data_IF_549001776495
#
_entry.id   IF_549001776495
#
_cell.length_a   1.000
_cell.length_b   1.000
_cell.length_c   1.000
_cell.angle_alpha   90.00
_cell.angle_beta   90.00
_cell.angle_gamma   90.00
#
_symmetry.space_group_name_H-M   'P 1'
#
loop_
_entity.id
_entity.type
_entity.pdbx_description
1 polymer ?
#
# COMPACT_ATOMS: atom_id res chain seq x y z
N UNK A 1 22.96 9.80 -16.30
CA UNK A 1 22.56 9.56 -14.93
C UNK A 1 21.40 8.39 -15.05
N UNK A 2 21.60 7.45 -14.84
CA UNK A 2 20.43 6.46 -14.52
C UNK A 2 20.75 5.09 -15.23
N UNK A 3 21.29 4.38 -13.67
CA UNK A 3 21.23 2.73 -14.24
C UNK A 3 21.27 2.24 -12.17
N UNK A 4 20.89 2.78 -11.53
CA UNK A 4 20.55 2.64 -10.30
C UNK A 4 19.36 1.81 -9.95
N UNK A 5 17.97 2.46 -10.42
CA UNK A 5 16.92 2.38 -10.29
C UNK A 5 16.08 1.22 -10.05
N UNK A 6 16.38 0.49 -11.11
CA UNK A 6 16.33 -1.01 -11.42
C UNK A 6 16.85 -2.18 -10.68
N UNK A 7 17.02 -1.75 -9.73
CA UNK A 7 17.61 -3.14 -9.16
C UNK A 7 16.27 -4.24 -8.36
N UNK A 8 16.16 -4.85 -9.27
CA UNK A 8 15.16 -6.05 -8.63
C UNK A 8 15.67 -6.44 -6.94
N UNK A 9 14.44 -6.39 -6.02
CA UNK A 9 14.65 -6.99 -4.91
C UNK A 9 14.35 -8.42 -4.89
N UNK A 10 15.25 -9.23 -4.30
CA UNK A 10 14.98 -10.58 -3.53
C UNK A 10 14.60 -10.47 -2.16
N UNK A 11 14.68 -10.06 -1.79
CA UNK A 11 13.82 -9.68 -0.56
C UNK A 11 14.16 -8.42 0.34
N UNK A 12 13.83 -8.22 1.80
CA UNK A 12 13.44 -7.48 2.71
C UNK A 12 13.73 -7.79 4.00
N UNK A 13 14.48 -6.89 4.63
CA UNK A 13 14.83 -7.33 6.33
C UNK A 13 14.42 -5.95 7.18
N UNK A 14 13.37 -5.84 8.17
CA UNK A 14 13.25 -4.83 9.02
C UNK A 14 14.10 -4.88 10.05
N UNK A 15 14.69 -3.77 10.59
CA UNK A 15 15.40 -3.61 11.87
C UNK A 15 14.49 -3.37 12.78
N UNK A 16 14.15 -3.94 14.29
CA UNK A 16 13.02 -3.54 15.11
C UNK A 16 13.29 -2.07 15.19
N UNK A 17 12.72 -2.01 16.15
CA UNK A 17 12.86 -0.17 17.04
C UNK A 17 13.76 0.03 17.19
N UNK A 18 14.37 -0.81 18.24
CA UNK A 18 15.28 -0.79 19.01
C UNK A 18 16.62 -0.51 18.43
N UNK A 19 17.03 -0.82 17.48
CA UNK A 19 17.77 -0.84 16.56
C UNK A 19 18.28 0.19 15.64
N UNK A 20 17.38 1.27 15.21
CA UNK A 20 16.88 2.38 14.93
C UNK A 20 17.51 3.23 15.20
N UNK A 21 18.49 4.41 14.67
CA UNK A 21 19.17 5.71 15.17
C UNK A 21 18.66 6.90 15.56
N UNK A 22 18.38 6.95 16.55
CA UNK A 22 17.80 7.98 17.71
C UNK A 22 18.63 9.24 17.40
N UNK A 23 19.18 9.61 17.45
CA UNK A 23 20.30 10.71 17.60
C UNK A 23 20.16 11.07 15.62
N UNK A 24 19.72 10.89 14.90
CA UNK A 24 19.66 10.97 13.36
C UNK A 24 17.93 10.89 12.83
N UNK A 25 17.34 10.91 14.50
CA UNK A 25 15.68 10.96 13.74
C UNK A 25 15.01 9.79 13.30
N UNK A 26 16.20 8.71 12.69
CA UNK A 26 15.34 7.19 11.97
C UNK A 26 14.35 6.72 12.79
N UNK A 27 13.36 6.56 12.10
CA UNK A 27 11.74 5.99 12.66
C UNK A 27 11.91 4.65 11.84
N UNK A 28 12.65 3.72 11.05
CA UNK A 28 12.71 3.15 10.52
C UNK A 28 14.17 2.49 9.38
N UNK A 29 14.50 1.29 9.93
CA UNK A 29 15.03 0.91 9.06
C UNK A 29 15.03 -0.53 8.19
N UNK A 30 14.97 -0.64 6.79
CA UNK A 30 15.15 -1.76 6.54
C UNK A 30 16.29 -2.58 4.93
N UNK A 31 16.87 -3.60 5.08
CA UNK A 31 17.73 -4.43 4.50
C UNK A 31 17.19 -4.45 3.24
N UNK A 32 17.74 -4.25 2.29
CA UNK A 32 17.19 -4.65 0.75
C UNK A 32 18.42 -5.54 0.32
N UNK A 33 17.69 -6.54 0.15
CA UNK A 33 18.71 -8.01 -0.50
C UNK A 33 18.44 -7.79 -1.82
N UNK A 34 19.36 -7.48 -3.08
CA UNK A 34 19.82 -7.36 -4.44
C UNK A 34 19.92 -8.54 -5.13
N UNK A 35 19.03 -9.03 -6.08
CA UNK A 35 18.70 -9.94 -6.43
C UNK A 35 19.92 -10.28 -7.86
N UNK A 36 20.76 -9.43 -8.13
CA UNK A 36 22.11 -9.80 -8.72
C UNK A 36 22.96 -10.04 -8.33
N UNK A 37 23.35 -8.91 -7.42
CA UNK A 37 24.72 -8.57 -7.08
C UNK A 37 25.33 -9.21 -5.58
N UNK A 38 24.15 -10.24 -4.67
CA UNK A 38 24.39 -10.89 -3.52
C UNK A 38 24.97 -9.73 -2.32
N UNK A 39 24.36 -8.11 -2.60
CA UNK A 39 24.87 -7.34 -1.53
C UNK A 39 23.50 -6.67 -0.87
N UNK A 40 23.51 -6.87 0.64
CA UNK A 40 22.31 -6.27 1.65
C UNK A 40 22.82 -4.47 1.23
N UNK A 41 21.67 -3.61 1.09
CA UNK A 41 21.49 -2.26 1.45
C UNK A 41 20.61 -1.71 2.68
N UNK A 42 21.11 -1.27 3.91
CA UNK A 42 20.72 -0.55 4.47
C UNK A 42 19.95 0.27 3.92
N UNK A 43 18.55 0.66 4.12
CA UNK A 43 17.38 1.59 4.00
C UNK A 43 16.79 2.65 5.02
N UNK A 44 17.08 3.91 5.25
CA UNK A 44 17.15 4.15 6.40
C UNK A 44 16.06 5.34 6.25
N UNK A 45 14.89 5.31 6.89
CA UNK A 45 13.72 5.95 6.88
C UNK A 45 13.90 7.26 7.93
N UNK A 46 13.89 8.50 7.36
CA UNK A 46 14.35 9.79 8.59
C UNK A 46 13.88 10.65 9.03
N UNK A 47 13.17 10.95 9.64
CA UNK A 47 12.10 12.19 9.83
C UNK A 47 13.14 13.45 9.76
N UNK A 48 13.07 14.45 9.14
CA UNK A 48 13.61 15.45 9.30
C UNK A 48 13.22 16.72 10.27
N UNK A 49 14.20 16.50 11.44
CA UNK A 49 14.21 17.67 12.52
C UNK A 49 14.72 18.57 12.59
N UNK A 50 15.13 19.46 13.24
CA UNK A 50 16.28 20.81 13.29
C UNK A 50 17.41 20.26 14.11
N UNK A 51 16.92 19.11 15.48
CA UNK A 51 18.00 19.25 16.42
C UNK A 51 18.11 17.66 16.41
N UNK A 52 19.60 17.55 17.16
CA UNK A 52 20.01 16.56 17.62
C UNK A 52 19.81 15.54 18.45
N UNK A 53 18.86 16.23 19.69
CA UNK A 53 18.08 15.93 20.84
C UNK A 53 17.52 15.30 20.26
N UNK A 54 17.07 14.23 21.64
CA UNK A 54 15.52 13.11 22.03
C UNK A 54 14.70 13.26 21.30
N UNK A 55 13.89 12.74 20.90
CA UNK A 55 12.67 13.23 20.10
C UNK A 55 11.45 12.52 20.64
N UNK A 56 11.08 12.51 22.17
CA UNK A 56 9.74 11.53 22.53
C UNK A 56 8.94 11.51 21.85
N UNK A 57 8.48 12.41 20.99
CA UNK A 57 7.48 12.06 20.24
C UNK A 57 6.90 10.96 19.06
N UNK A 58 8.79 10.48 18.64
CA UNK A 58 9.25 9.62 17.32
C UNK A 58 9.22 8.75 17.85
N UNK A 59 9.79 8.61 19.21
CA UNK A 59 10.14 6.99 19.97
C UNK A 59 9.45 7.09 21.74
N UNK A 60 8.12 6.67 21.18
CA UNK A 60 7.26 5.84 22.66
C UNK A 60 7.97 4.55 23.20
N UNK A 61 7.62 4.24 24.35
CA UNK A 61 8.37 3.27 25.04
C UNK A 61 7.64 1.89 24.14
N UNK A 62 9.20 1.38 24.09
CA UNK A 62 8.81 -0.14 22.61
C UNK A 62 9.35 -1.32 23.64
N UNK A 63 9.17 -2.32 23.01
CA UNK A 63 9.18 -3.44 23.72
C UNK A 63 10.48 -3.99 24.22
N UNK A 64 10.58 -4.07 25.32
CA UNK A 64 11.96 -4.14 26.08
C UNK A 64 12.58 -5.76 25.38
N UNK A 65 13.54 -6.21 25.79
CA UNK A 65 13.87 -7.53 24.98
C UNK A 65 13.99 -8.75 25.87
N UNK A 66 13.00 -8.49 26.92
CA UNK A 66 12.59 -9.27 28.60
C UNK A 66 11.44 -9.97 28.04
N UNK A 67 11.40 -10.87 28.17
CA UNK A 67 9.23 -11.39 28.04
C UNK A 67 8.70 -10.95 29.39
N UNK A 68 7.32 -10.51 28.44
CA UNK A 68 6.16 -10.65 29.57
C UNK A 68 6.12 -11.61 30.28
N UNK A 69 6.03 -12.58 29.64
CA UNK A 69 5.51 -14.17 30.78
C UNK A 69 6.48 -15.14 30.21
N UNK A 70 6.34 -16.02 31.03
CA UNK A 70 7.06 -17.47 30.51
C UNK A 70 6.02 -18.27 29.73
N UNK A 71 6.89 -19.33 29.15
CA UNK A 71 5.89 -20.08 28.29
C UNK A 71 4.63 -20.71 28.80
N UNK A 72 5.83 -21.42 30.09
CA UNK A 72 4.15 -22.06 30.86
C UNK A 72 2.98 -21.34 31.36
N UNK A 73 3.18 -20.45 31.91
CA UNK A 73 1.90 -19.27 31.74
C UNK A 73 1.07 -18.93 30.82
N UNK A 74 1.64 -18.26 29.49
CA UNK A 74 0.75 -18.12 28.34
C UNK A 74 0.31 -19.36 27.85
N UNK A 75 0.82 -20.60 28.94
CA UNK A 75 0.12 -21.58 27.56
C UNK A 75 -0.98 -22.34 28.67
N UNK A 76 -1.50 -21.81 30.03
CA UNK A 76 -2.14 -22.02 30.78
C UNK A 76 -3.12 -20.67 30.67
N UNK A 77 -3.21 -19.87 29.71
CA UNK A 77 -3.90 -18.89 29.32
C UNK A 77 -4.06 -17.50 30.06
N UNK A 78 -2.58 -17.17 30.75
CA UNK A 78 -2.83 -15.92 31.10
C UNK A 78 -1.99 -14.74 29.81
N UNK A 79 -2.62 -14.00 29.66
CA UNK A 79 -2.12 -13.11 29.01
C UNK A 79 -1.61 -11.46 29.86
N UNK A 80 -0.24 -10.90 29.02
CA UNK A 80 0.29 -9.97 29.55
C UNK A 80 0.88 -8.69 28.76
N UNK A 81 0.61 -7.32 28.64
CA UNK A 81 0.97 -6.50 27.79
C UNK A 81 2.58 -6.87 27.56
N UNK A 82 3.67 -6.42 26.47
CA UNK A 82 5.23 -6.74 26.45
C UNK A 82 5.56 -5.62 27.83
N UNK A 83 6.85 -5.88 28.11
CA UNK A 83 7.58 -5.17 28.94
C UNK A 83 7.96 -3.85 27.88
N UNK A 84 7.73 -2.85 29.11
CA UNK A 84 8.53 -1.26 27.84
C UNK A 84 9.60 -1.24 28.17
N UNK A 85 10.36 -0.25 27.75
CA UNK A 85 11.53 0.20 27.50
C UNK A 85 11.79 1.78 27.16
N UNK A 86 12.08 2.61 27.88
CA UNK A 86 12.62 3.97 27.00
C UNK A 86 13.85 3.73 26.00
N UNK A 87 13.66 4.10 25.00
CA UNK A 87 14.38 4.52 23.78
C UNK A 87 16.09 5.53 24.27
N UNK A 88 15.24 6.14 25.26
CA UNK A 88 16.43 7.55 25.57
C UNK A 88 17.10 6.84 26.70
N UNK A 89 17.23 6.36 27.97
CA UNK A 89 17.79 5.95 29.11
C UNK A 89 17.87 4.04 28.67
N UNK A 90 17.13 3.32 27.65
CA UNK A 90 17.92 2.12 27.72
C UNK A 90 16.98 1.24 28.64
N UNK A 91 16.23 1.82 29.94
CA UNK A 91 15.61 1.59 31.47
C UNK A 91 14.43 0.92 30.52
N UNK A 92 13.85 -0.43 31.47
CA UNK A 92 12.94 -0.39 31.45
C UNK A 92 11.87 0.06 32.15
N UNK A 93 10.59 1.13 31.93
CA UNK A 93 9.36 1.26 32.39
C UNK A 93 8.90 0.28 33.30
N UNK A 94 9.07 0.72 34.82
CA UNK A 94 8.65 -0.32 35.29
C UNK A 94 6.80 -0.37 35.19
N UNK A 95 6.14 -1.01 34.41
CA UNK A 95 4.76 -1.15 34.46
C UNK A 95 4.32 -0.87 36.17
N UNK A 96 3.69 -0.13 36.15
CA UNK A 96 2.70 -0.94 37.40
C UNK A 96 1.98 -2.26 37.18
N UNK A 97 2.20 -3.32 37.92
CA UNK A 97 1.47 -4.55 38.25
C UNK A 97 0.00 -4.60 37.56
N UNK A 98 -0.02 -4.59 36.27
CA UNK A 98 -0.99 -4.68 35.21
C UNK A 98 -2.12 -5.35 36.36
N UNK A 99 -3.17 -4.25 36.54
CA UNK A 99 -4.12 -4.21 37.23
C UNK A 99 -4.58 -4.80 35.96
N UNK A 100 -5.58 -6.13 36.30
CA UNK A 100 -6.62 -6.68 35.42
C UNK A 100 -7.00 -5.62 34.52
N UNK A 101 -6.43 -6.14 33.32
CA UNK A 101 -7.12 -5.20 32.20
C UNK A 101 -8.35 -5.65 32.72
N UNK A 102 -9.33 -4.62 32.21
CA UNK A 102 -10.77 -4.80 33.04
C UNK A 102 -11.26 -4.83 31.29
N UNK A 103 -11.68 -6.46 31.16
CA UNK A 103 -12.51 -6.65 30.59
C UNK A 103 -13.47 -5.97 30.45
N UNK A 104 -13.78 -5.29 29.25
CA UNK A 104 -15.01 -4.53 28.42
C UNK A 104 -16.30 -5.22 28.84
N UNK A 105 -16.77 -5.63 30.10
CA UNK A 105 -17.44 -6.34 30.28
C UNK A 105 -19.01 -5.75 29.11
N UNK A 106 -19.60 -5.93 28.40
CA UNK A 106 -20.28 -4.92 27.76
C UNK A 106 -21.17 -4.03 28.56
N UNK A 107 -21.15 -3.42 28.46
CA UNK A 107 -22.30 -2.75 29.84
C UNK A 107 -23.57 -2.85 29.57
N UNK A 108 -24.05 -4.18 30.62
CA UNK A 108 -25.55 -4.39 30.64
C UNK A 108 -26.36 -3.03 30.73
N UNK A 109 -27.19 -3.21 29.76
CA UNK A 109 -28.31 -1.95 29.65
C UNK A 109 -28.76 -2.08 30.67
N UNK A 110 -28.92 -1.36 31.75
CA UNK A 110 -30.08 -1.03 32.79
C UNK A 110 -31.02 0.10 32.38
N UNK A 111 -32.40 -0.05 31.77
CA UNK A 111 -33.16 0.98 31.42
C UNK A 111 -33.47 1.29 33.47
N UNK A 112 -32.72 2.82 33.49
CA UNK A 112 -32.97 3.72 34.27
C UNK A 112 -34.22 4.46 33.81
N UNK A 113 -35.45 4.40 34.35
CA UNK A 113 -36.47 4.83 34.24
C UNK A 113 -36.37 6.56 34.51
N UNK A 114 -35.20 7.30 33.04
CA UNK A 114 -35.19 8.63 32.77
C UNK A 114 -36.06 8.64 31.87
N UNK A 115 -37.13 8.64 31.11
CA UNK A 115 -37.73 9.26 29.88
C UNK A 115 -36.98 10.30 29.39
N UNK A 116 -35.73 10.68 28.78
CA UNK A 116 -35.64 11.90 28.72
C UNK A 116 -36.28 12.15 27.21
N UNK A 117 -37.34 12.94 26.55
CA UNK A 117 -37.45 12.76 24.92
C UNK A 117 -36.76 13.16 24.07
N UNK A 118 -35.68 14.19 24.44
CA UNK A 118 -34.93 14.57 23.23
C UNK A 118 -33.94 13.45 22.64
N UNK A 119 -33.77 12.13 23.37
CA UNK A 119 -32.61 11.44 22.91
C UNK A 119 -33.44 10.25 22.13
N UNK A 120 -34.50 9.80 22.59
CA UNK A 120 -35.63 8.95 21.41
C UNK A 120 -35.66 9.92 19.84
N UNK A 121 -36.10 11.20 20.29
CA UNK A 121 -36.26 11.71 18.71
C UNK A 121 -34.88 11.98 17.98
N UNK A 122 -33.97 12.15 18.58
CA UNK A 122 -32.19 11.92 18.18
C UNK A 122 -31.94 10.59 17.48
N UNK A 123 -32.27 9.62 17.89
CA UNK A 123 -32.13 8.41 17.33
C UNK A 123 -33.43 7.42 16.23
N UNK A 124 -34.19 8.37 16.69
CA UNK A 124 -35.34 7.96 15.75
C UNK A 124 -35.20 8.96 14.38
N UNK A 125 -34.91 9.69 14.32
CA UNK A 125 -34.59 11.06 13.22
C UNK A 125 -33.08 10.06 12.39
N UNK A 126 -32.19 9.57 13.50
CA UNK A 126 -30.83 9.31 12.92
C UNK A 126 -31.29 7.03 12.07
N UNK A 127 -32.31 6.88 11.94
CA UNK A 127 -32.77 5.64 11.76
C UNK A 127 -33.94 5.37 10.96
N UNK A 128 -34.76 6.93 10.75
CA UNK A 128 -36.17 6.59 9.78
C UNK A 128 -35.61 6.54 8.45
N UNK A 129 -33.96 6.74 8.10
CA UNK A 129 -33.88 6.04 6.72
C UNK A 129 -34.30 4.38 6.46
N UNK A 130 -33.60 3.95 7.35
CA UNK A 130 -33.83 2.50 7.43
C UNK A 130 -35.14 1.58 7.11
N UNK A 131 -36.41 2.21 7.39
CA UNK A 131 -37.74 2.48 7.42
C UNK A 131 -38.27 2.52 5.99
N UNK A 132 -37.51 3.47 5.40
CA UNK A 132 -37.87 3.87 4.08
C UNK A 132 -37.80 3.11 2.95
N UNK A 133 -38.07 2.37 2.23
CA UNK A 133 -38.00 1.75 1.13
C UNK A 133 -37.35 2.59 0.48
N UNK A 134 -35.40 2.05 -0.26
CA UNK A 134 -35.29 3.09 -0.84
C UNK A 134 -35.57 2.57 -2.39
N UNK A 135 -36.41 3.60 -3.10
CA UNK A 135 -36.96 3.81 -4.46
C UNK A 135 -35.59 3.51 -5.76
N UNK A 136 -35.38 2.49 -5.83
CA UNK A 136 -34.39 2.75 -7.53
C UNK A 136 -34.68 4.23 -8.10
N UNK A 137 -33.60 4.48 -9.06
CA UNK A 137 -33.99 6.18 -9.41
C UNK A 137 -33.78 5.43 -10.89
N UNK A 138 -34.78 5.07 -11.66
CA UNK A 138 -34.87 4.82 -12.99
C UNK A 138 -34.99 5.45 -13.99
N UNK A 139 -34.23 6.86 -14.15
CA UNK A 139 -34.04 7.94 -14.91
C UNK A 139 -32.79 7.52 -15.58
N UNK A 140 -33.40 8.03 -16.84
CA UNK A 140 -31.82 7.66 -18.21
C UNK A 140 -30.67 8.54 -17.89
N UNK A 141 -30.00 8.04 -18.08
CA UNK A 141 -28.50 8.33 -17.41
C UNK A 141 -28.33 9.83 -18.53
N UNK A 142 -28.37 9.72 -19.38
CA UNK A 142 -28.20 11.00 -20.38
C UNK A 142 -28.49 12.42 -19.92
N UNK A 143 -29.42 12.74 -18.93
CA UNK A 143 -29.13 13.89 -18.48
C UNK A 143 -28.48 14.34 -17.33
N UNK A 144 -26.89 14.41 -17.73
CA UNK A 144 -25.74 15.27 -16.58
C UNK A 144 -26.04 16.88 -17.05
N UNK A 145 -27.39 17.66 -16.11
CA UNK A 145 -26.95 19.12 -16.32
C UNK A 145 -28.00 19.95 -15.36
N UNK A 146 -28.61 18.83 -14.52
CA UNK A 146 -29.42 19.51 -13.20
C UNK A 146 -28.81 18.74 -12.15
N UNK A 147 -27.76 18.33 -11.70
CA UNK A 147 -26.87 18.14 -10.81
C UNK A 147 -26.82 19.33 -9.85
N UNK A 148 -26.73 20.85 -9.98
CA UNK A 148 -26.45 22.17 -9.09
C UNK A 148 -27.63 22.65 -8.58
N UNK A 149 -29.02 22.38 -8.54
CA UNK A 149 -30.19 22.96 -8.06
C UNK A 149 -30.64 22.50 -6.85
N UNK A 150 -30.58 21.27 -6.43
CA UNK A 150 -31.09 19.85 -5.49
C UNK A 150 -29.97 20.00 -4.23
N UNK A 151 -28.91 20.24 -3.66
CA UNK A 151 -28.15 20.10 -3.36
C UNK A 151 -27.81 21.71 -1.86
N UNK A 152 -28.35 22.88 -2.52
CA UNK A 152 -28.44 24.19 -1.98
C UNK A 152 -28.76 24.15 -0.74
N UNK A 153 -29.72 23.48 0.08
CA UNK A 153 -29.70 23.21 1.28
C UNK A 153 -29.07 22.89 2.75
N UNK A 154 -27.92 22.41 2.59
CA UNK A 154 -26.68 21.91 3.52
C UNK A 154 -25.69 23.19 3.31
N UNK A 155 -25.17 24.07 3.01
CA UNK A 155 -24.57 25.18 2.53
C UNK A 155 -23.89 25.21 4.00
N UNK A 156 -23.18 24.29 4.59
CA UNK A 156 -22.41 24.53 6.01
C UNK A 156 -21.67 23.33 6.51
N UNK A 157 -21.65 22.50 6.06
CA UNK A 157 -20.75 21.24 6.39
C UNK A 157 -18.95 21.14 6.19
N UNK A 158 -18.52 21.35 7.24
CA UNK A 158 -16.98 21.75 6.83
C UNK A 158 -16.38 20.69 5.90
N UNK A 159 -16.73 19.74 5.72
CA UNK A 159 -16.30 19.24 4.02
C UNK A 159 -16.20 19.86 3.37
N UNK A 160 -17.26 20.67 2.32
CA UNK A 160 -17.01 21.33 1.47
C UNK A 160 -16.02 22.85 1.07
N UNK A 161 -15.53 22.92 2.66
CA UNK A 161 -14.77 24.13 2.97
C UNK A 161 -13.18 23.46 2.73
N UNK A 162 -13.45 22.40 3.32
CA UNK A 162 -12.10 21.50 3.26
C UNK A 162 -11.50 21.06 1.57
N UNK A 163 -12.34 20.94 0.51
CA UNK A 163 -12.60 20.78 -0.67
C UNK A 163 -11.94 21.92 -1.04
N UNK A 164 -12.69 22.81 -0.77
CA UNK A 164 -11.90 24.12 -1.65
C UNK A 164 -10.51 24.76 -1.35
N UNK A 165 -10.23 24.82 -0.34
CA UNK A 165 -8.95 24.74 -0.24
C UNK A 165 -7.87 23.79 -0.54
N UNK A 166 -8.08 22.87 -0.35
CA UNK A 166 -7.08 22.13 -1.55
C UNK A 166 -7.05 21.71 -3.23
N UNK A 167 -8.02 22.13 -3.16
CA UNK A 167 -8.74 22.13 -4.70
C UNK A 167 -8.16 22.34 -6.25
N UNK A 168 -7.08 23.27 -5.86
CA UNK A 168 -6.65 24.26 -6.86
C UNK A 168 -4.96 23.88 -7.51
N UNK A 169 -4.60 22.65 -7.90
CA UNK A 169 -3.41 22.27 -8.23
C UNK A 169 -3.21 20.90 -8.84
N UNK A 170 -4.24 20.21 -9.46
CA UNK A 170 -3.45 19.33 -10.47
C UNK A 170 -4.67 18.59 -12.04
N UNK A 171 -4.79 19.81 -12.97
CA UNK A 171 -4.74 19.03 -14.51
C UNK A 171 -3.84 18.49 -14.62
N UNK A 172 -4.00 17.00 -14.53
CA UNK A 172 -3.12 15.71 -14.66
C UNK A 172 -3.42 15.10 -14.27
N UNK A 173 -4.13 13.63 -15.04
CA UNK A 173 -4.20 12.33 -14.70
C UNK A 173 -4.94 11.51 -14.03
N UNK A 174 -6.35 11.54 -14.43
CA UNK A 174 -6.95 10.25 -14.29
C UNK A 174 -7.32 9.66 -15.29
N UNK A 175 -6.76 8.54 -15.80
CA UNK A 175 -7.79 7.56 -16.72
C UNK A 175 -6.99 6.28 -16.39
N UNK A 176 -7.70 5.84 -15.43
CA UNK A 176 -7.53 3.86 -15.29
C UNK A 176 -8.77 4.10 -14.69
N UNK A 177 -9.87 3.70 -15.94
CA UNK A 177 -11.03 3.06 -16.27
C UNK A 177 -11.05 2.38 -17.39
N UNK A 178 -10.77 1.27 -17.84
CA UNK A 178 -11.38 0.53 -19.23
C UNK A 178 -10.79 -0.98 -19.58
N UNK A 179 -11.93 -1.75 -18.58
CA UNK A 179 -12.44 -3.45 -19.01
C UNK A 179 -12.65 -3.90 -17.50
N UNK A 180 -14.44 -3.48 -17.80
CA UNK A 180 -15.52 -4.13 -16.95
C UNK A 180 -16.50 -5.17 -17.50
N UNK A 181 -15.49 -5.53 -18.84
CA UNK A 181 -16.37 -6.38 -19.63
C UNK A 181 -16.08 -8.21 -19.56
N UNK A 182 -15.27 -8.62 -18.82
CA UNK A 182 -14.42 -9.43 -19.12
C UNK A 182 -14.73 -10.43 -17.76
N UNK A 183 -15.57 -10.38 -16.92
CA UNK A 183 -16.27 -11.11 -15.81
C UNK A 183 -17.57 -11.18 -15.58
N UNK A 184 -18.39 -12.01 -16.86
CA UNK A 184 -19.68 -12.01 -16.99
C UNK A 184 -20.08 -13.82 -18.18
N UNK A 185 -18.72 -14.28 -18.47
CA UNK A 185 -19.81 -15.12 -19.34
C UNK A 185 -19.00 -17.64 -18.91
N UNK A 186 -18.76 -17.16 -17.49
CA UNK A 186 -18.66 -18.44 -16.99
C UNK A 186 -19.44 -19.08 -16.06
N UNK A 187 -20.80 -19.50 -16.58
CA UNK A 187 -21.57 -20.49 -15.97
C UNK A 187 -23.03 -20.25 -16.82
N UNK A 188 -22.14 -21.53 -17.54
CA UNK A 188 -23.70 -22.82 -18.39
C UNK A 188 -23.77 -22.82 -19.94
N UNK A 189 -23.35 -24.39 -19.82
CA UNK A 189 -23.66 -25.36 -21.24
C UNK A 189 -22.57 -25.49 -22.16
N UNK A 190 -22.09 -26.70 -21.86
CA UNK A 190 -21.18 -27.51 -22.57
C UNK A 190 -21.79 -27.64 -24.42
N UNK A 191 -20.98 -27.36 -24.89
CA UNK A 191 -21.00 -28.33 -26.34
C UNK A 191 -19.12 -27.66 -27.23
N UNK A 192 -18.55 -28.56 -27.85
CA UNK A 192 -17.76 -29.03 -29.00
C UNK A 192 -17.21 -27.38 -29.40
N UNK A 193 -16.01 -26.88 -29.22
CA UNK A 193 -15.14 -26.87 -30.05
C UNK A 193 -13.35 -25.94 -29.61
N UNK A 194 -13.16 -27.24 -29.79
CA UNK A 194 -11.31 -27.14 -29.44
C UNK A 194 -10.71 -26.65 -31.73
N UNK A 195 -9.39 -26.10 -30.35
CA UNK A 195 -8.09 -25.36 -30.84
C UNK A 195 -8.33 -23.76 -31.33
N UNK A 196 -6.99 -23.32 -30.78
CA UNK A 196 -6.40 -22.15 -31.03
C UNK A 196 -7.29 -21.10 -29.19
N UNK A 197 -7.47 -22.03 -28.64
CA UNK A 197 -7.01 -20.60 -26.81
C UNK A 197 -5.15 -21.39 -26.76
N UNK A 198 -4.28 -19.91 -27.14
CA UNK A 198 -3.22 -20.00 -25.99
C UNK A 198 -3.58 -20.59 -24.73
N UNK A 199 -2.64 -21.55 -24.12
CA UNK A 199 -2.87 -22.49 -23.48
C UNK A 199 -2.24 -21.42 -21.86
N UNK A 200 -3.25 -20.88 -21.33
CA UNK A 200 -3.16 -19.89 -20.17
C UNK A 200 -2.50 -20.95 -19.16
N UNK A 201 -1.78 -20.71 -18.49
CA UNK A 201 -1.42 -21.57 -17.60
C UNK A 201 -2.24 -21.94 -16.55
N UNK A 202 -2.68 -22.93 -16.08
CA UNK A 202 -3.67 -23.81 -15.28
C UNK A 202 -3.56 -24.03 -13.61
N UNK A 203 -2.24 -24.21 -13.71
CA UNK A 203 -1.75 -24.80 -12.25
C UNK A 203 -0.14 -23.32 -12.22
N UNK A 204 -0.22 -23.25 -10.96
CA UNK A 204 0.92 -22.44 -10.51
C UNK A 204 2.38 -23.07 -11.03
N UNK A 205 2.36 -24.10 -10.81
CA UNK A 205 3.88 -24.91 -11.95
C UNK A 205 3.68 -24.18 -12.98
N UNK A 206 3.04 -24.35 -13.54
CA UNK A 206 2.77 -24.30 -15.28
C UNK A 206 3.27 -22.68 -15.30
N UNK A 207 2.73 -21.82 -14.99
CA UNK A 207 2.49 -20.67 -14.64
C UNK A 207 4.73 -19.69 -14.18
N UNK A 208 5.13 -20.85 -13.14
CA UNK A 208 6.34 -20.77 -12.92
C UNK A 208 6.84 -21.10 -14.13
N UNK A 209 6.81 -22.25 -14.65
CA UNK A 209 7.69 -22.64 -15.32
C UNK A 209 7.64 -21.85 -16.93
N UNK A 210 6.52 -21.22 -17.55
CA UNK A 210 6.24 -20.21 -18.60
C UNK A 210 7.12 -18.77 -17.98
N UNK A 211 6.98 -18.23 -16.65
CA UNK A 211 7.41 -17.47 -16.50
C UNK A 211 9.05 -17.21 -16.53
N UNK A 212 9.38 -18.33 -15.96
CA UNK A 212 11.05 -18.60 -16.08
C UNK A 212 11.67 -18.60 -17.74
N UNK A 213 10.66 -19.87 -18.48
CA UNK A 213 11.02 -19.44 -19.94
C UNK A 213 10.82 -17.57 -21.09
N UNK A 214 10.11 -17.12 -19.88
CA UNK A 214 9.87 -15.87 -21.05
C UNK A 214 11.44 -14.86 -20.48
N UNK A 215 11.72 -15.26 -19.48
CA UNK A 215 12.92 -14.19 -18.65
C UNK A 215 13.72 -14.91 -19.69
N UNK A 216 13.94 -15.99 -19.42
CA UNK A 216 15.11 -16.79 -20.37
C UNK A 216 15.34 -15.70 -21.99
N UNK A 217 14.55 -16.14 -22.55
CA UNK A 217 13.90 -15.17 -24.18
C UNK A 217 14.06 -13.77 -24.14
N UNK A 218 13.93 -12.85 -23.10
CA UNK A 218 13.78 -11.67 -22.78
C UNK A 218 15.57 -11.38 -22.41
N UNK A 219 16.24 -11.91 -21.90
CA UNK A 219 17.47 -12.42 -21.63
C UNK A 219 18.62 -11.96 -22.85
N UNK A 220 17.89 -13.26 -24.09
CA UNK A 220 18.40 -13.71 -25.22
C UNK A 220 18.18 -11.95 -26.06
N UNK A 221 17.12 -11.79 -25.71
CA UNK A 221 16.56 -10.59 -26.83
C UNK A 221 17.09 -9.48 -26.49
N UNK A 222 17.84 -9.18 -25.33
CA UNK A 222 18.21 -7.86 -25.17
C UNK A 222 19.76 -7.91 -25.20
N UNK A 223 20.59 -9.53 -25.05
CA UNK A 223 21.81 -9.31 -25.80
C UNK A 223 21.83 -9.63 -27.20
N UNK A 224 20.90 -9.84 -28.20
CA UNK A 224 20.74 -9.97 -29.69
C UNK A 224 20.72 -8.70 -29.87
N UNK A 225 19.98 -7.62 -29.29
CA UNK A 225 19.57 -6.23 -29.27
C UNK A 225 20.74 -5.33 -29.34
N UNK A 226 21.69 -5.63 -28.23
CA UNK A 226 23.13 -5.35 -28.22
C UNK A 226 23.81 -5.38 -29.30
N UNK A 227 24.05 -6.45 -29.46
CA UNK A 227 24.80 -7.43 -30.86
C UNK A 227 24.25 -6.64 -31.92
N UNK A 228 23.39 -6.00 -32.37
CA UNK A 228 22.70 -5.41 -33.48
C UNK A 228 23.31 -4.19 -33.24
N UNK A 229 22.64 -3.20 -32.24
CA UNK A 229 22.93 -1.99 -31.97
C UNK A 229 24.51 -1.91 -31.92
N UNK A 230 24.93 -2.65 -31.67
CA UNK A 230 27.08 -2.60 -32.23
C UNK A 230 27.31 -2.38 -33.93
N UNK A 231 26.70 -3.35 -34.14
CA UNK A 231 26.85 -4.08 -35.46
C UNK A 231 26.42 -2.41 -36.56
N UNK A 232 25.29 -1.47 -36.20
CA UNK A 232 24.43 -0.61 -36.79
C UNK A 232 25.95 0.71 -36.56
N UNK A 233 25.96 0.64 -35.52
CA UNK A 233 27.09 1.86 -34.94
C UNK A 233 28.58 1.59 -36.05
N UNK A 234 28.71 0.20 -36.40
CA UNK A 234 29.69 -0.09 -37.51
C UNK A 234 29.86 0.33 -38.49
N UNK A 235 28.71 0.19 -39.47
CA UNK A 235 28.32 0.23 -40.32
C UNK A 235 27.92 2.05 -40.60
N UNK A 236 27.42 2.42 -40.02
CA UNK A 236 27.44 3.73 -39.72
C UNK A 236 28.93 4.82 -39.93
N UNK A 237 29.44 4.25 -39.00
CA UNK A 237 30.86 4.67 -39.59
C UNK A 237 31.39 4.31 -40.72
N UNK A 238 31.48 3.44 -41.12
CA UNK A 238 32.07 3.15 -42.63
C UNK A 238 31.31 3.34 -43.16
N UNK A 239 29.86 3.93 -43.33
CA UNK A 239 29.53 4.43 -44.51
C UNK A 239 29.63 6.07 -44.18
N UNK A 240 29.97 7.20 -42.76
CA UNK A 240 30.71 7.95 -42.95
C UNK A 240 31.80 8.39 -43.33
N UNK A 241 32.81 7.09 -43.19
CA UNK A 241 33.82 7.15 -43.96
C UNK A 241 33.93 6.79 -45.36
N UNK A 242 33.18 6.49 -45.91
CA UNK A 242 32.60 6.37 -47.75
C UNK A 242 32.60 7.50 -48.06
N UNK A 243 31.08 8.21 -47.69
CA UNK A 243 30.81 9.20 -47.92
C UNK A 243 32.14 10.36 -47.95
N UNK A 244 32.97 10.35 -47.05
CA UNK A 244 33.60 11.84 -46.63
C UNK A 244 34.63 11.52 -47.87
N UNK A 245 35.26 10.12 -48.28
CA UNK A 245 35.93 9.85 -49.07
C UNK A 245 35.69 10.30 -50.65
N UNK A 246 33.97 10.54 -50.81
CA UNK A 246 33.29 10.37 -52.22
C UNK A 246 33.34 12.40 -52.27
N UNK A 247 33.65 12.97 -51.32
CA UNK A 247 33.43 14.45 -51.43
C UNK A 247 35.07 14.69 -51.47
N UNK A 248 35.97 14.11 -51.53
CA UNK A 248 37.83 14.40 -51.63
C UNK A 248 38.04 14.00 -52.91
N UNK A 249 36.91 13.46 -54.25
CA UNK A 249 37.14 13.58 -55.93
C UNK A 249 36.40 14.34 -56.10
#
# INVERSE_FOLDING_TARGET
MTLAHMCLQRGLGFMPKRGCDVAQCEIFRFYKLHATKGICEPISMVVPRKSDQFQEDLYPDTAAPIPALTAQEWISGKNCHPVLMSMQTGETVRQQPSIMVKKHKPKVYQPSEISLPAAHNNNTKKFAFLSQETVPDYRPVDVLSEKSQKTSSNQSTKFHQIQQMFGNNRAGQANILANEDYIKSSNSFADEHEELLVDSPKTEYQLQRAYSRQCEELKLLRKQLTNRDRRIRELEEQVSKLQQRKHIK
#
